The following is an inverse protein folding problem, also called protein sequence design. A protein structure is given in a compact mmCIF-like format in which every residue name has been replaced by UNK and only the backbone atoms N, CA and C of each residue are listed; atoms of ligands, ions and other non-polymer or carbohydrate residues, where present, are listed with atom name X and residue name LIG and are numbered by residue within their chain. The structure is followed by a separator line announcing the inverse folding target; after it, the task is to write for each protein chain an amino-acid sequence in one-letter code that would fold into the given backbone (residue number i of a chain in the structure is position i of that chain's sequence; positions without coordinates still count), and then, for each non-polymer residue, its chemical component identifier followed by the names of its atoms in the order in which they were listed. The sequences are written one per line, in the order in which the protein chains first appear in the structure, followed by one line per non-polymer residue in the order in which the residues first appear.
data_IF_429073132770
#
_entry.id   IF_429073132770
#
_cell.length_a   1.000
_cell.length_b   1.000
_cell.length_c   1.000
_cell.angle_alpha   90.00
_cell.angle_beta   90.00
_cell.angle_gamma   90.00
#
_symmetry.space_group_name_H-M   'P 1'
#
loop_
_entity.id
_entity.type
_entity.pdbx_description
1 polymer ?
#
# COMPACT_ATOMS: atom_id res chain seq x y z
N UNK A 1 -4.51 12.41 19.06
CA UNK A 1 -2.85 11.54 19.01
C UNK A 1 -2.75 10.17 18.02
N UNK A 2 -3.16 9.93 16.87
CA UNK A 2 -3.20 8.90 16.23
C UNK A 2 -1.77 8.40 16.65
N UNK A 3 -2.04 7.17 17.15
CA UNK A 3 -0.75 6.29 18.16
C UNK A 3 0.05 5.52 16.79
N UNK A 4 0.95 5.92 16.30
CA UNK A 4 1.54 5.04 15.18
C UNK A 4 2.99 4.45 15.86
N UNK A 5 2.31 3.63 16.68
CA UNK A 5 2.97 2.46 16.99
C UNK A 5 2.24 1.29 17.51
N UNK A 6 2.87 0.36 16.47
CA UNK A 6 2.91 -1.26 16.50
C UNK A 6 2.87 -2.07 15.63
N UNK A 7 1.96 -1.73 14.35
CA UNK A 7 1.70 -2.28 13.24
C UNK A 7 2.33 -2.20 12.01
N UNK A 8 3.71 -2.93 12.12
CA UNK A 8 4.88 -2.62 11.27
C UNK A 8 4.77 -3.17 9.79
N UNK A 9 5.13 -2.41 9.33
CA UNK A 9 5.84 -2.16 7.75
C UNK A 9 6.42 -3.76 7.66
N UNK A 10 6.56 -4.69 8.77
CA UNK A 10 7.45 -5.94 8.35
C UNK A 10 6.86 -7.42 7.91
N UNK A 11 5.49 -7.27 8.10
CA UNK A 11 4.34 -8.03 7.37
C UNK A 11 3.96 -8.16 6.18
N UNK A 12 4.21 -6.60 5.16
CA UNK A 12 3.56 -7.18 3.68
C UNK A 12 4.23 -7.68 2.75
N UNK A 13 3.72 -8.65 2.25
CA UNK A 13 4.55 -9.51 1.29
C UNK A 13 5.17 -8.68 0.09
N UNK A 14 6.53 -8.55 -0.49
CA UNK A 14 6.35 -8.11 -1.69
C UNK A 14 6.30 -7.58 -2.65
N UNK A 15 4.86 -7.93 -2.74
CA UNK A 15 3.91 -8.13 -3.62
C UNK A 15 2.66 -6.79 -3.40
N UNK A 16 2.44 -7.25 -2.12
CA UNK A 16 2.28 -6.05 -1.20
C UNK A 16 2.01 -5.48 -1.33
N UNK A 17 3.67 -4.88 -0.76
CA UNK A 17 4.52 -3.35 -0.56
C UNK A 17 4.42 -2.57 -2.22
N UNK A 18 4.85 -3.34 -3.14
CA UNK A 18 4.17 -2.84 -4.71
C UNK A 18 3.25 -2.17 -4.79
N UNK A 19 2.30 -2.91 -4.99
CA UNK A 19 0.44 -2.39 -5.12
C UNK A 19 0.83 -1.23 -4.18
N UNK A 20 0.86 -1.19 -3.06
CA UNK A 20 0.51 -0.07 -2.18
C UNK A 20 1.31 1.16 -2.81
N UNK A 21 2.74 1.15 -2.79
CA UNK A 21 3.70 1.53 -3.71
C UNK A 21 2.82 2.51 -4.62
N UNK A 22 2.40 1.69 -5.32
CA UNK A 22 2.39 2.15 -6.80
C UNK A 22 0.51 2.79 -6.51
N UNK A 23 0.02 2.69 -5.74
CA UNK A 23 -1.03 3.49 -5.40
C UNK A 23 -0.95 4.41 -4.15
N UNK A 24 0.13 4.89 -3.43
CA UNK A 24 0.54 5.78 -2.95
C UNK A 24 0.94 6.73 -4.39
N UNK A 25 1.45 6.84 -4.91
CA UNK A 25 2.00 7.43 -6.15
C UNK A 25 0.56 8.19 -6.80
N UNK A 26 -0.57 7.62 -6.57
CA UNK A 26 -1.48 8.02 -7.12
C UNK A 26 -2.52 6.95 -8.10
N UNK A 27 -1.82 5.87 -9.17
CA UNK A 27 -2.02 4.86 -9.72
C UNK A 27 -3.43 4.18 -9.13
N UNK A 28 -4.17 3.92 -10.23
CA UNK A 28 -5.86 3.00 -10.26
C UNK A 28 -5.07 1.76 -9.92
N UNK A 29 -6.24 1.22 -9.25
CA UNK A 29 -5.39 -0.48 -9.30
C UNK A 29 -5.74 -1.04 -10.69
N UNK A 30 -6.57 -0.77 -11.89
CA UNK A 30 -6.61 -0.82 -13.12
C UNK A 30 -5.10 -0.53 -13.77
N UNK A 31 -4.47 0.88 -13.54
CA UNK A 31 -2.68 0.71 -14.05
C UNK A 31 -2.35 0.10 -12.96
N UNK A 32 -2.30 0.01 -12.25
CA UNK A 32 -1.68 -0.95 -11.72
C UNK A 32 -1.53 -2.12 -12.23
N UNK A 33 -2.97 -2.84 -12.72
CA UNK A 33 -2.53 -3.96 -13.10
C UNK A 33 -2.27 -4.21 -14.12
N UNK A 34 -1.89 -3.06 -15.08
CA UNK A 34 -1.44 -3.74 -16.73
C UNK A 34 -0.02 -3.17 -16.48
N UNK A 35 0.22 -2.33 -15.34
CA UNK A 35 2.30 -2.10 -15.14
C UNK A 35 2.48 -3.53 -14.78
N UNK A 36 1.84 -3.93 -13.62
CA UNK A 36 2.34 -5.35 -12.87
C UNK A 36 2.20 -6.45 -14.13
N UNK A 37 1.16 -6.42 -14.67
CA UNK A 37 0.79 -7.84 -16.24
C UNK A 37 -0.30 -8.45 -15.30
N UNK A 38 -0.58 -7.99 -14.66
CA UNK A 38 -2.01 -9.11 -13.83
C UNK A 38 -3.03 -8.43 -13.60
N UNK A 39 -4.08 -9.83 -13.75
CA UNK A 39 -5.71 -8.99 -13.64
C UNK A 39 -5.69 -8.00 -12.51
N UNK A 40 -6.55 -7.34 -12.58
CA UNK A 40 -7.32 -6.02 -11.69
C UNK A 40 -7.99 -7.13 -10.54
N UNK A 41 -8.25 -8.41 -11.08
CA UNK A 41 -8.75 -9.29 -9.50
C UNK A 41 -7.81 -9.51 -8.29
N UNK A 42 -6.59 -9.94 -8.99
CA UNK A 42 -5.31 -9.85 -8.23
C UNK A 42 -4.84 -8.39 -7.54
N UNK A 43 -4.57 -7.97 -7.80
CA UNK A 43 -4.23 -5.95 -7.34
C UNK A 43 -4.75 -5.95 -6.57
N UNK A 44 -6.67 -5.81 -7.03
CA UNK A 44 -7.72 -5.52 -5.77
C UNK A 44 -7.81 -6.66 -4.70
N UNK A 45 -7.47 -8.22 -4.45
CA UNK A 45 -7.34 -9.13 -3.89
C UNK A 45 -5.76 -8.86 -2.82
N UNK A 46 -4.86 -8.27 -3.17
CA UNK A 46 -3.65 -7.80 -2.62
C UNK A 46 -3.57 -6.82 -2.40
N UNK A 47 -4.62 -5.49 -2.70
CA UNK A 47 -4.50 -4.02 -1.99
C UNK A 47 -5.41 -4.42 -0.53
N UNK A 48 -6.56 -5.50 -0.63
CA UNK A 48 -7.89 -5.53 0.28
C UNK A 48 -6.94 -6.54 1.23
N UNK A 49 -5.71 -7.54 0.96
CA UNK A 49 -4.64 -8.66 1.93
C UNK A 49 -3.82 -7.34 2.76
N UNK A 50 -3.18 -6.47 1.96
CA UNK A 50 -2.43 -5.55 2.19
C UNK A 50 -3.55 -4.79 3.38
N UNK A 51 -4.49 -3.95 3.34
CA UNK A 51 -5.17 -3.23 4.24
C UNK A 51 -5.17 -3.84 5.18
N UNK A 52 -5.76 -5.16 5.24
CA UNK A 52 -6.09 -6.13 6.29
C UNK A 52 -5.37 -5.92 7.42
N UNK A 53 -3.63 -6.42 6.90
CA UNK A 53 -2.45 -6.08 7.20
C UNK A 53 -2.17 -5.70 8.15
N UNK A 54 -2.50 -4.14 7.59
CA UNK A 54 -2.35 -2.94 8.35
C UNK A 54 -3.45 -2.18 9.07
N UNK A 55 -4.50 -2.82 9.27
CA UNK A 55 -5.60 -2.76 9.97
C UNK A 55 -6.50 -1.29 9.50
N UNK A 56 -6.04 -1.16 8.54
CA UNK A 56 -6.69 0.09 7.29
C UNK A 56 -8.18 -1.05 6.53
N UNK A 57 -9.41 0.12 6.92
CA UNK A 57 -10.54 -0.25 6.08
C UNK A 57 -10.97 0.38 5.21
N UNK A 58 -10.23 1.98 4.67
CA UNK A 58 -10.86 2.60 3.77
C UNK A 58 -9.72 3.09 2.78
N UNK A 59 -9.73 2.93 1.73
CA UNK A 59 -8.73 3.76 0.51
C UNK A 59 -7.95 4.71 1.29
N UNK A 60 -8.80 5.99 1.74
CA UNK A 60 -8.10 6.84 2.13
C UNK A 60 -7.27 6.98 3.42
N UNK A 61 -7.99 5.85 4.31
CA UNK A 61 -7.44 5.33 5.65
C UNK A 61 -5.81 5.23 4.80
N UNK A 62 -6.21 4.18 3.93
CA UNK A 62 -4.74 3.47 3.46
C UNK A 62 -3.63 4.36 2.56
N UNK A 63 -4.40 5.63 2.11
CA UNK A 63 -3.51 6.78 1.27
C UNK A 63 -2.96 7.77 2.60
N UNK A 64 -3.31 7.89 3.62
CA UNK A 64 -3.27 8.74 4.72
C UNK A 64 -1.93 7.61 5.38
N UNK A 65 -2.01 6.52 5.39
CA UNK A 65 -1.14 5.16 6.46
C UNK A 65 0.03 5.59 5.25
N UNK A 66 -0.10 5.74 3.84
CA UNK A 66 0.99 5.43 3.44
C UNK A 66 1.88 6.78 2.97
N UNK A 67 0.93 7.76 2.76
CA UNK A 67 1.29 9.15 3.34
C UNK A 67 2.46 9.42 4.41
N UNK A 68 1.73 9.29 5.64
CA UNK A 68 2.49 9.19 6.45
C UNK A 68 3.92 8.32 6.62
N UNK A 69 4.00 6.98 6.03
CA UNK A 69 4.82 5.95 5.53
C UNK A 69 5.81 6.58 4.91
N UNK A 70 5.70 6.86 3.40
CA UNK A 70 6.66 7.41 2.77
C UNK A 70 7.26 8.76 3.00
N UNK A 71 6.79 9.74 3.76
CA UNK A 71 7.63 10.80 4.54
C UNK A 71 8.88 10.26 5.27
N UNK A 72 9.36 8.71 5.19
CA UNK A 72 10.83 8.21 5.80
C UNK A 72 11.50 8.42 4.36
N UNK A 73 11.85 9.42 3.86
CA UNK A 73 12.91 9.42 2.60
C UNK A 73 14.59 8.81 3.27
N UNK A 74 14.25 7.71 3.17
CA UNK A 74 14.86 6.30 2.48
C UNK A 74 15.84 6.25 1.39
N UNK A 75 16.79 6.71 1.35
CA UNK A 75 17.26 6.54 -0.12
C UNK A 75 17.20 7.72 -1.76
N UNK A 76 17.08 8.25 -1.29
CA UNK A 76 17.80 9.60 -2.37
C UNK A 76 19.18 10.12 -1.99
N UNK A 77 19.46 9.93 -2.09
CA UNK A 77 21.72 10.42 -2.40
C UNK A 77 22.71 9.42 -2.03
#
# INVERSE_FOLDING_TARGET
KISAGGYGDKRLSPKESEVLRLFAEGFLVTEIAKKLNRSIKTISSQKKSAMMKLGVENDIALLNYLSSVTLSPADKD
#
